data_IF_923761951313
#
_entry.id   IF_923761951313
#
_cell.length_a   1.000
_cell.length_b   1.000
_cell.length_c   1.000
_cell.angle_alpha   90.00
_cell.angle_beta   90.00
_cell.angle_gamma   90.00
#
_symmetry.space_group_name_H-M   'P 1'
#
loop_
_entity.id
_entity.type
_entity.pdbx_description
1 polymer ?
#
# COMPACT_ATOMS: atom_id res chain seq x y z
N UNK A 1 19.55 11.89 6.02
CA UNK A 1 18.04 11.51 5.76
C UNK A 1 17.84 10.62 5.25
N UNK A 2 18.79 9.96 4.20
CA UNK A 2 19.09 8.76 3.32
C UNK A 2 19.30 7.64 4.69
N UNK A 3 20.17 7.27 5.55
CA UNK A 3 20.86 6.70 6.13
C UNK A 3 20.04 6.26 7.31
N UNK A 4 18.94 7.13 7.45
CA UNK A 4 17.33 6.82 8.68
C UNK A 4 16.57 5.95 7.61
N UNK A 5 16.27 6.66 6.32
CA UNK A 5 15.58 5.87 5.52
C UNK A 5 15.86 4.20 4.90
N UNK A 6 16.98 4.07 5.09
CA UNK A 6 17.56 2.68 4.61
C UNK A 6 17.49 2.22 5.87
N UNK A 7 17.95 2.90 7.10
CA UNK A 7 17.83 1.72 8.16
C UNK A 7 16.32 1.28 8.36
N UNK A 8 15.39 2.11 7.92
CA UNK A 8 13.79 1.61 8.04
C UNK A 8 13.14 0.58 7.54
N UNK A 9 14.10 1.07 5.99
CA UNK A 9 13.00 -0.15 5.40
C UNK A 9 13.37 -1.45 5.34
N UNK A 10 14.49 -1.83 5.96
CA UNK A 10 15.33 -3.16 6.52
C UNK A 10 14.33 -3.72 7.55
N UNK A 11 13.73 -2.96 8.41
CA UNK A 11 12.78 -3.24 9.67
C UNK A 11 11.47 -3.10 9.34
N UNK A 12 10.75 -1.96 8.55
CA UNK A 12 9.37 -2.24 8.51
C UNK A 12 8.82 -3.36 7.92
N UNK A 13 7.82 -3.34 8.54
CA UNK A 13 6.81 -4.21 8.20
C UNK A 13 4.87 -4.01 7.28
N UNK A 14 5.00 -2.92 7.13
CA UNK A 14 4.07 -2.01 6.77
C UNK A 14 4.28 -0.70 6.99
N UNK A 15 3.44 -0.28 6.41
CA UNK A 15 2.81 1.64 6.83
C UNK A 15 1.28 1.49 6.91
N UNK A 16 0.64 2.09 8.10
CA UNK A 16 -0.57 1.73 8.23
C UNK A 16 -0.84 3.19 8.18
N UNK A 17 -2.74 3.16 8.09
CA UNK A 17 -3.67 4.32 7.89
C UNK A 17 -4.66 3.81 8.63
N UNK A 18 -5.20 4.76 9.78
CA UNK A 18 -6.74 4.29 10.16
C UNK A 18 -6.96 5.89 10.56
N UNK A 19 -9.09 5.77 10.69
CA UNK A 19 -9.53 6.58 11.39
C UNK A 19 -9.25 6.45 13.06
N UNK A 20 -8.73 7.63 13.57
CA UNK A 20 -8.84 7.02 15.30
C UNK A 20 -10.09 7.09 15.62
N UNK A 21 -11.18 7.67 14.99
CA UNK A 21 -12.61 8.35 15.10
C UNK A 21 -13.55 7.23 15.21
N UNK A 22 -13.56 6.07 13.92
CA UNK A 22 -13.60 4.99 13.98
C UNK A 22 -14.34 4.05 14.95
N UNK A 23 -15.24 3.73 15.62
CA UNK A 23 -15.12 2.73 16.32
C UNK A 23 -14.58 1.52 16.56
N UNK A 24 -13.68 0.75 17.64
CA UNK A 24 -13.09 -0.16 16.84
C UNK A 24 -11.66 -0.31 16.08
N UNK A 25 -11.35 0.90 16.15
CA UNK A 25 -10.10 1.08 14.89
C UNK A 25 -8.67 1.21 15.95
N UNK A 26 -8.76 1.75 17.11
CA UNK A 26 -8.21 1.40 18.63
C UNK A 26 -7.67 0.19 18.81
N UNK A 27 -8.46 -0.19 19.07
CA UNK A 27 -8.01 -1.72 19.60
C UNK A 27 -7.72 -2.37 18.27
N UNK A 28 -8.01 -2.16 17.07
CA UNK A 28 -7.08 -3.23 15.86
C UNK A 28 -5.72 -2.55 15.88
N UNK A 29 -5.59 -1.22 15.73
CA UNK A 29 -3.86 -0.64 16.43
C UNK A 29 -3.31 -1.09 17.22
N UNK A 30 -4.02 -1.73 18.34
CA UNK A 30 -3.48 -2.21 19.58
C UNK A 30 -3.27 -3.72 19.32
N UNK A 31 -3.82 -4.45 18.77
CA UNK A 31 -4.10 -5.96 18.08
C UNK A 31 -2.60 -5.68 17.58
N UNK A 32 -2.75 -4.86 16.41
CA UNK A 32 -1.36 -4.75 15.28
C UNK A 32 -0.12 -5.16 16.30
N UNK A 33 0.23 -3.94 17.03
CA UNK A 33 0.93 -3.27 17.78
C UNK A 33 1.69 -4.71 18.25
N UNK A 34 1.13 -5.52 19.19
CA UNK A 34 1.06 -6.41 19.83
C UNK A 34 1.62 -7.92 19.18
N UNK A 35 1.40 -7.60 17.80
CA UNK A 35 1.96 -8.75 16.70
C UNK A 35 2.91 -8.34 16.54
N UNK A 36 3.55 -7.11 16.09
CA UNK A 36 4.99 -6.46 15.27
C UNK A 36 5.46 -6.34 16.75
N UNK A 37 5.79 -6.52 17.71
CA UNK A 37 6.37 -6.12 18.81
C UNK A 37 8.19 -6.08 18.45
N UNK A 38 8.47 -6.76 17.67
CA UNK A 38 10.19 -6.60 17.54
C UNK A 38 10.35 -6.15 16.04
N UNK A 39 9.63 -5.43 15.11
CA UNK A 39 9.38 -5.35 14.32
C UNK A 39 9.00 -3.27 14.01
N UNK A 40 9.35 -2.94 13.09
CA UNK A 40 8.99 -1.59 13.05
C UNK A 40 7.35 -1.82 12.20
N UNK A 41 6.79 -0.74 12.59
CA UNK A 41 5.14 -0.59 11.70
C UNK A 41 5.54 0.82 11.26
N UNK A 42 5.45 1.29 10.34
CA UNK A 42 5.25 2.96 9.40
C UNK A 42 3.72 3.24 10.07
N UNK A 43 4.16 4.56 10.70
CA UNK A 43 2.74 5.69 10.48
C UNK A 43 2.71 6.69 9.57
N UNK A 44 1.80 6.94 8.33
CA UNK A 44 1.82 8.04 7.73
C UNK A 44 1.72 9.16 8.06
N UNK A 45 2.24 10.37 7.60
CA UNK A 45 2.08 11.62 8.75
C UNK A 45 0.95 12.31 9.23
N UNK A 46 -0.30 11.56 8.11
CA UNK A 46 -1.67 12.28 8.62
C UNK A 46 -2.12 10.94 9.60
N UNK A 47 -1.47 9.81 9.70
CA UNK A 47 -2.22 8.91 10.79
C UNK A 47 -1.64 9.11 11.77
N UNK A 48 0.00 9.66 11.99
CA UNK A 48 0.57 10.31 12.99
C UNK A 48 -0.02 11.60 13.53
N UNK A 49 -0.08 12.31 12.86
CA UNK A 49 -1.11 13.56 13.22
C UNK A 49 -2.46 13.38 14.08
N UNK A 50 -2.98 12.60 13.61
CA UNK A 50 -4.64 12.19 14.37
C UNK A 50 -4.41 11.51 15.87
N UNK A 51 -3.35 10.34 15.49
CA UNK A 51 -2.67 9.41 16.52
C UNK A 51 -2.37 10.37 17.87
N UNK A 52 -1.41 11.36 17.35
CA UNK A 52 -0.62 12.01 18.18
C UNK A 52 0.89 11.01 18.59
N UNK A 53 1.30 10.98 19.89
CA UNK A 53 2.76 10.69 19.70
C UNK A 53 3.01 8.77 19.73
N UNK A 54 3.35 8.48 18.67
CA UNK A 54 3.85 7.02 18.64
C UNK A 54 4.60 6.39 19.38
N UNK A 55 3.99 5.31 20.16
CA UNK A 55 4.97 4.29 20.72
C UNK A 55 5.11 3.27 19.80
N UNK A 56 6.42 2.62 20.29
CA UNK A 56 6.77 1.10 19.87
C UNK A 56 5.69 0.46 19.80
N UNK A 57 5.22 -0.46 18.62
CA UNK A 57 6.68 -0.51 17.22
C UNK A 57 6.23 0.59 16.35
N UNK A 58 5.52 1.84 16.88
CA UNK A 58 5.45 2.75 15.37
C UNK A 58 6.36 3.90 15.11
N UNK A 59 6.23 3.95 14.43
CA UNK A 59 7.87 4.85 13.53
C UNK A 59 6.85 5.93 12.31
N UNK A 60 6.86 6.81 12.96
CA UNK A 60 6.66 8.50 11.89
C UNK A 60 7.41 8.28 10.34
N UNK A 61 6.67 7.61 9.23
CA UNK A 61 7.80 7.62 8.24
C UNK A 61 7.41 9.15 7.47
N UNK A 62 8.75 9.49 6.82
CA UNK A 62 8.76 11.09 6.18
C UNK A 62 9.19 10.32 4.84
N UNK A 63 8.80 10.98 3.60
CA UNK A 63 9.32 11.15 2.60
C UNK A 63 10.81 11.33 2.47
N UNK A 64 11.41 10.22 1.83
CA UNK A 64 13.10 10.40 1.22
C UNK A 64 13.37 11.63 0.59
N UNK A 65 12.39 12.21 0.03
CA UNK A 65 12.79 13.63 -1.10
C UNK A 65 11.30 13.93 -1.26
N UNK A 66 11.34 15.47 -1.10
CA UNK A 66 10.07 16.75 -1.20
C UNK A 66 9.02 16.47 -2.20
N UNK A 67 9.65 15.91 -3.35
CA UNK A 67 9.18 15.72 -4.60
C UNK A 67 8.17 14.22 -4.91
N UNK A 68 8.51 13.27 -3.73
CA UNK A 68 7.31 12.55 -3.28
C UNK A 68 6.21 13.18 -2.68
N UNK A 69 6.07 14.14 -1.77
CA UNK A 69 5.15 14.40 -0.97
C UNK A 69 4.37 15.28 -2.05
N UNK A 70 4.85 15.98 -2.75
CA UNK A 70 4.62 16.57 -3.93
C UNK A 70 3.48 15.52 -4.61
N UNK A 71 4.12 14.70 -5.42
CA UNK A 71 3.45 13.69 -6.48
C UNK A 71 2.14 12.83 -5.40
N UNK A 72 2.74 12.47 -3.71
CA UNK A 72 1.31 12.27 -3.18
C UNK A 72 0.08 12.98 -3.22
N UNK A 73 0.36 14.44 -3.38
CA UNK A 73 -0.65 15.42 -3.03
C UNK A 73 -1.14 15.25 -4.59
N UNK A 74 -0.45 15.33 -5.36
CA UNK A 74 -1.01 15.47 -7.21
C UNK A 74 -1.91 14.36 -6.85
N UNK A 75 -1.62 12.61 -6.99
CA UNK A 75 -2.06 11.98 -6.89
C UNK A 75 -3.43 11.69 -5.98
N UNK A 76 -3.39 12.47 -5.11
CA UNK A 76 -4.71 13.01 -4.43
C UNK A 76 -5.63 13.83 -5.05
N UNK A 77 -5.39 14.70 -5.48
CA UNK A 77 -5.64 15.57 -6.68
C UNK A 77 -6.83 15.10 -7.84
N UNK A 78 -6.14 14.51 -8.64
CA UNK A 78 -6.42 13.39 -10.18
C UNK A 78 -6.98 11.89 -9.27
N UNK A 79 -6.66 11.34 -8.48
CA UNK A 79 -7.64 10.35 -7.82
C UNK A 79 -9.01 10.49 -7.37
N UNK A 80 -9.08 11.87 -6.81
CA UNK A 80 -10.03 11.95 -5.98
C UNK A 80 -9.90 11.26 -4.31
N UNK A 81 -8.53 10.72 -4.57
CA UNK A 81 -8.31 10.20 -2.92
C UNK A 81 -8.25 10.75 -2.01
N UNK A 82 -8.39 11.04 -0.65
CA UNK A 82 -8.13 11.64 0.37
C UNK A 82 -6.68 11.33 0.92
N UNK A 83 -6.06 12.59 1.28
CA UNK A 83 -4.07 12.54 1.68
C UNK A 83 -3.90 11.42 1.98
N UNK A 84 -4.66 11.09 3.70
CA UNK A 84 -3.75 9.98 3.84
C UNK A 84 -4.04 8.30 3.34
N UNK A 85 -4.69 8.36 2.11
CA UNK A 85 -4.78 7.13 1.63
C UNK A 85 -3.70 6.83 0.43
N UNK A 86 -3.38 8.27 -0.06
CA UNK A 86 -1.97 8.39 -0.89
C UNK A 86 -1.09 8.45 -0.28
N UNK A 87 -1.20 9.32 0.57
CA UNK A 87 0.38 9.00 1.68
C UNK A 87 0.21 7.56 1.74
N UNK A 88 -0.31 6.54 2.50
CA UNK A 88 -0.41 5.17 2.29
C UNK A 88 0.48 4.53 1.22
N UNK A 89 -0.55 4.85 0.15
CA UNK A 89 0.53 4.22 -1.14
C UNK A 89 1.69 4.47 -1.50
N UNK A 90 1.97 5.64 -1.80
CA UNK A 90 3.12 6.11 -2.16
C UNK A 90 4.42 5.85 -0.98
N UNK A 91 4.08 5.87 0.54
CA UNK A 91 5.08 5.30 1.08
C UNK A 91 5.07 3.91 1.59
N UNK A 92 3.86 3.13 1.34
CA UNK A 92 3.91 2.13 1.51
C UNK A 92 5.03 1.32 0.03
N UNK A 93 5.14 2.06 -1.13
CA UNK A 93 6.01 2.09 -2.34
C UNK A 93 6.93 2.22 -2.05
N UNK A 94 7.28 3.00 -1.56
CA UNK A 94 8.79 3.98 -1.35
C UNK A 94 9.60 3.12 0.08
N UNK A 95 8.48 2.83 1.00
CA UNK A 95 9.88 2.20 1.91
C UNK A 95 9.63 0.39 2.00
N UNK A 96 9.28 -0.29 0.47
CA UNK A 96 9.30 -1.47 0.35
C UNK A 96 8.72 -2.71 1.05
N UNK A 97 7.13 -1.79 1.71
CA UNK A 97 6.41 -2.83 2.84
C UNK A 97 5.14 -2.77 2.18
N UNK A 98 4.17 -3.39 2.86
CA UNK A 98 2.58 -3.68 2.85
C UNK A 98 1.92 -2.44 3.11
N UNK A 99 1.23 -2.05 2.99
CA UNK A 99 0.45 -1.24 3.38
C UNK A 99 -0.65 -2.25 3.93
N UNK A 100 -1.51 -1.21 5.48
CA UNK A 100 -2.26 -1.48 6.56
C UNK A 100 -3.33 -0.43 6.83
N UNK A 101 -4.11 -0.67 6.44
CA UNK A 101 -5.62 -0.50 6.68
C UNK A 101 -5.97 -0.37 7.87
N UNK A 102 -6.73 0.23 8.87
CA UNK A 102 -7.04 -0.61 10.11
C UNK A 102 -8.06 -0.22 9.95
N UNK A 103 -9.33 -0.52 10.29
CA UNK A 103 -11.06 -0.10 10.12
C UNK A 103 -11.42 0.12 8.65
N UNK A 104 -12.78 0.22 8.29
CA UNK A 104 -13.26 0.38 7.01
C UNK A 104 -13.64 1.98 6.78
N UNK A 105 -12.99 2.81 6.93
CA UNK A 105 -13.62 4.36 6.84
C UNK A 105 -12.75 4.59 5.33
N UNK A 106 -11.78 4.12 4.66
CA UNK A 106 -11.52 3.95 4.01
C UNK A 106 -11.25 2.68 2.20
N UNK A 107 -12.33 1.91 2.82
CA UNK A 107 -12.18 0.63 2.47
C UNK A 107 -13.11 0.96 0.80
N UNK A 108 -13.55 1.76 0.61
CA UNK A 108 -14.66 1.76 -0.72
C UNK A 108 -13.59 3.10 -1.31
N UNK A 109 -13.05 3.76 -1.19
CA UNK A 109 -12.29 4.53 -1.76
C UNK A 109 -11.34 3.91 -2.45
N UNK A 110 -10.61 2.59 -1.25
CA UNK A 110 -9.27 1.93 -1.91
C UNK A 110 -9.92 0.58 -2.65
N UNK A 111 -10.93 0.48 -2.57
CA UNK A 111 -11.34 -0.78 -3.58
C UNK A 111 -12.01 -0.09 -4.96
N UNK A 112 -12.40 1.12 -4.75
CA UNK A 112 -12.61 1.68 -6.35
C UNK A 112 -11.29 2.10 -7.20
N UNK A 113 -10.16 2.13 -6.34
CA UNK A 113 -8.65 2.52 -7.43
C UNK A 113 -7.96 0.50 -7.26
N UNK A 114 -8.75 -0.72 -6.96
CA UNK A 114 -8.00 -1.77 -6.77
C UNK A 114 -7.66 -1.83 -8.07
N UNK A 115 -6.78 -3.08 -8.60
CA UNK A 115 -6.76 -3.99 -9.62
C UNK A 115 -7.21 -5.37 -9.63
N UNK A 116 -6.91 -6.06 -8.15
CA UNK A 116 -7.52 -7.44 -7.80
C UNK A 116 -8.03 -6.79 -5.90
N UNK A 117 -8.38 -8.34 -5.44
CA UNK A 117 -8.28 -8.29 -4.17
C UNK A 117 -8.59 -9.77 -3.58
N UNK A 118 -7.95 -9.82 -2.50
CA UNK A 118 -8.79 -11.17 -2.25
C UNK A 118 -9.57 -10.93 -1.24
N UNK A 119 -10.54 -12.09 -1.21
CA UNK A 119 -11.71 -12.05 -0.52
C UNK A 119 -11.69 -12.93 0.45
N UNK A 120 -12.08 -13.48 2.23
CA UNK A 120 -11.83 -14.33 3.33
C UNK A 120 -12.93 -14.36 3.82
N UNK A 121 -13.99 -15.68 3.74
CA UNK A 121 -15.08 -15.63 4.59
C UNK A 121 -14.85 -16.27 6.32
N UNK A 122 -15.17 -15.57 6.49
CA UNK A 122 -15.50 -15.32 8.11
C UNK A 122 -14.44 -15.47 9.03
N UNK A 123 -14.07 -15.21 10.14
CA UNK A 123 -13.25 -14.56 10.90
C UNK A 123 -11.66 -15.58 10.85
N UNK A 124 -10.52 -15.02 10.25
CA UNK A 124 -9.61 -15.59 10.33
C UNK A 124 -9.11 -15.74 11.84
N UNK A 125 -8.08 -16.68 12.40
CA UNK A 125 -7.79 -16.50 13.81
C UNK A 125 -6.45 -16.16 13.71
N UNK A 126 -5.94 -15.77 14.65
CA UNK A 126 -4.24 -15.27 15.05
C UNK A 126 -2.96 -15.77 13.98
N UNK A 127 -2.93 -17.58 13.91
CA UNK A 127 -2.38 -18.51 13.26
C UNK A 127 -2.36 -17.70 11.25
N UNK A 128 -3.38 -17.88 11.16
CA UNK A 128 -3.67 -16.86 9.72
C UNK A 128 -3.32 -15.57 9.29
N UNK A 129 -3.74 -14.72 10.61
CA UNK A 129 -2.92 -13.68 10.39
C UNK A 129 -1.70 -13.26 10.24
N UNK A 130 -1.15 -14.07 10.93
CA UNK A 130 0.22 -14.11 11.07
C UNK A 130 1.18 -14.79 9.98
N UNK A 131 0.10 -15.55 9.09
CA UNK A 131 1.43 -16.25 7.97
C UNK A 131 0.46 -15.58 6.97
N UNK A 132 -0.69 -14.94 6.93
CA UNK A 132 -0.83 -13.89 5.60
C UNK A 132 -0.36 -12.51 5.71
N UNK A 133 -0.26 -11.69 6.84
CA UNK A 133 0.66 -10.70 7.23
C UNK A 133 2.35 -10.67 6.22
N UNK A 134 2.86 -12.09 6.67
CA UNK A 134 3.76 -12.45 6.12
C UNK A 134 3.41 -12.55 4.41
N UNK A 135 3.02 -13.26 3.97
CA UNK A 135 2.90 -13.21 2.56
C UNK A 135 2.42 -11.80 1.61
N UNK A 136 1.77 -11.27 2.59
CA UNK A 136 1.74 -9.86 2.20
C UNK A 136 3.22 -9.11 2.18
N UNK A 137 4.14 -9.27 3.20
CA UNK A 137 5.41 -8.71 2.89
C UNK A 137 5.71 -9.31 1.86
N UNK A 138 5.95 -10.50 1.65
CA UNK A 138 6.91 -11.28 0.49
C UNK A 138 6.33 -10.88 -0.84
N UNK A 139 5.00 -10.32 -0.68
CA UNK A 139 4.01 -10.21 -2.14
C UNK A 139 5.11 -8.77 -2.66
N UNK A 140 5.41 -7.85 -1.83
CA UNK A 140 5.91 -6.76 -1.77
C UNK A 140 7.36 -6.68 -2.41
N UNK A 141 8.12 -7.46 -1.89
CA UNK A 141 9.31 -7.76 -1.77
C UNK A 141 9.85 -8.83 -3.39
N UNK A 142 8.88 -9.61 -4.04
CA UNK A 142 8.96 -10.46 -5.07
C UNK A 142 8.50 -9.29 -6.13
N UNK A 143 7.30 -8.76 -6.02
CA UNK A 143 6.89 -7.61 -6.52
C UNK A 143 8.25 -6.37 -7.52
N UNK A 144 8.51 -5.78 -6.36
CA UNK A 144 8.91 -4.16 -6.45
C UNK A 144 9.76 -4.17 -7.49
N UNK A 145 10.82 -4.57 -7.63
CA UNK A 145 11.80 -4.63 -8.58
C UNK A 145 11.20 -4.73 -10.13
N UNK A 146 10.14 -6.10 -10.61
CA UNK A 146 9.66 -5.79 -11.69
C UNK A 146 8.22 -4.45 -11.54
N UNK A 147 8.36 -3.80 -10.39
CA UNK A 147 6.93 -2.92 -10.80
C UNK A 147 7.83 -1.20 -10.95
N UNK A 148 9.44 -1.45 -10.57
CA UNK A 148 10.43 -0.37 -10.33
C UNK A 148 10.64 -0.36 -12.21
N UNK A 149 10.89 -1.36 -12.73
CA UNK A 149 11.33 -1.60 -14.08
C UNK A 149 9.98 -1.23 -14.99
N UNK A 150 8.79 -1.96 -14.62
CA UNK A 150 7.81 -1.35 -15.89
C UNK A 150 7.25 -0.09 -15.39
N UNK A 151 7.29 0.75 -14.57
CA UNK A 151 7.21 2.07 -14.27
C UNK A 151 8.25 2.86 -14.67
N UNK A 152 9.72 2.94 -14.80
CA UNK A 152 10.45 3.26 -15.57
C UNK A 152 10.35 3.77 -17.35
N UNK A 153 9.75 1.87 -17.13
CA UNK A 153 9.33 1.52 -18.84
C UNK A 153 8.32 2.49 -19.17
N UNK A 154 7.14 2.57 -18.14
CA UNK A 154 5.94 3.61 -18.66
C UNK A 154 6.69 4.96 -18.67
N UNK A 155 7.34 5.73 -17.87
CA UNK A 155 7.79 6.87 -17.65
C UNK A 155 8.83 7.39 -19.39
N UNK A 156 9.76 5.89 -19.86
CA UNK A 156 10.22 6.77 -20.91
C UNK A 156 9.37 6.23 -22.26
N UNK A 157 8.31 5.35 -21.75
CA UNK A 157 6.82 5.38 -23.06
C UNK A 157 5.94 6.42 -22.97
N UNK A 158 6.14 7.63 -21.59
CA UNK A 158 5.21 8.36 -21.82
C UNK A 158 4.43 8.87 -23.12
N UNK A 159 3.21 9.12 -23.85
CA UNK A 159 2.69 9.29 -24.56
C UNK A 159 2.27 8.38 -25.88
N UNK A 160 3.36 7.27 -25.25
CA UNK A 160 2.88 6.22 -26.19
C UNK A 160 1.40 5.16 -25.58
N UNK A 161 0.39 5.71 -25.53
CA UNK A 161 -0.82 5.15 -24.70
C UNK A 161 -0.83 3.50 -25.08
N UNK A 162 -0.55 3.36 -25.82
CA UNK A 162 -0.60 1.62 -26.29
C UNK A 162 0.50 0.71 -25.10
N UNK A 163 1.70 1.32 -25.63
CA UNK A 163 3.18 0.65 -25.04
C UNK A 163 2.16 1.07 -23.38
N UNK A 164 1.79 2.00 -22.84
CA UNK A 164 1.58 2.09 -21.49
C UNK A 164 0.36 1.23 -21.29
N UNK A 165 -0.55 0.72 -22.04
CA UNK A 165 -1.92 -0.17 -21.81
C UNK A 165 -1.37 -0.81 -21.38
N UNK A 166 -0.38 -1.55 -22.58
CA UNK A 166 0.80 -3.30 -22.48
C UNK A 166 0.85 -3.39 -20.89
N UNK A 167 1.86 -2.01 -20.28
CA UNK A 167 2.68 -2.64 -19.35
C UNK A 167 1.71 -2.76 -17.89
N UNK A 168 0.77 -2.13 -17.98
CA UNK A 168 -0.59 -2.24 -16.76
C UNK A 168 -1.17 -3.62 -17.10
N UNK A 169 -1.39 -4.31 -18.51
CA UNK A 169 -1.92 -5.47 -18.14
C UNK A 169 -1.42 -6.62 -18.19
N UNK A 170 0.12 -5.62 -18.39
CA UNK A 170 1.18 -7.18 -17.67
C UNK A 170 1.23 -7.44 -16.56
N UNK A 171 1.69 -5.87 -15.56
CA UNK A 171 1.29 -5.99 -14.07
C UNK A 171 -0.10 -6.43 -13.52
N UNK A 172 -1.23 -6.72 -14.10
CA UNK A 172 -2.72 -7.19 -13.82
C UNK A 172 -2.40 -9.00 -13.54
N UNK A 173 -1.82 -9.15 -15.11
CA UNK A 173 -1.42 -10.62 -14.94
C UNK A 173 -0.54 -11.04 -14.39
N UNK A 174 0.48 -10.27 -13.40
CA UNK A 174 1.31 -10.21 -12.79
C UNK A 174 0.48 -10.48 -11.04
N UNK A 175 -0.78 -9.79 -11.05
CA UNK A 175 -1.10 -9.60 -9.86
C UNK A 175 -1.81 -10.40 -9.59
N UNK A 176 -2.44 -11.15 -10.67
CA UNK A 176 -3.88 -12.09 -10.72
C UNK A 176 -2.12 -13.26 -10.35
N UNK A 177 -1.42 -13.83 -10.76
CA UNK A 177 -0.60 -14.52 -10.79
C UNK A 177 -0.19 -14.80 -9.45
N UNK A 178 0.26 -13.36 -8.50
CA UNK A 178 0.54 -13.94 -7.03
C UNK A 178 -0.49 -13.74 -6.37
N UNK A 179 -2.01 -13.74 -6.54
CA UNK A 179 -3.00 -13.66 -5.69
C UNK A 179 -3.78 -15.27 -5.03
N UNK A 180 -2.54 -16.12 -5.94
CA UNK A 180 -2.68 -16.96 -5.65
C UNK A 180 -1.81 -18.33 -4.59
N UNK A 181 -1.18 -17.22 -4.15
CA UNK A 181 -0.43 -17.60 -2.60
C UNK A 181 -1.33 -17.57 -1.62
N UNK A 182 -2.74 -16.60 -1.77
CA UNK A 182 -3.69 -16.64 -0.59
C UNK A 182 -5.05 -18.26 -0.60
N UNK A 183 -4.57 -18.76 -1.23
CA UNK A 183 -5.55 -20.27 -1.66
C UNK A 183 -6.26 -20.36 -0.64
N UNK A 184 -5.56 -20.76 0.69
CA UNK A 184 -5.69 -21.08 2.28
C UNK A 184 -6.94 -20.44 2.36
N UNK A 185 -6.77 -19.38 1.88
CA UNK A 185 -8.09 -18.48 2.96
C UNK A 185 -9.01 -17.61 2.02
N UNK A 186 -8.46 -17.41 0.34
CA UNK A 186 -9.27 -17.02 -0.29
C UNK A 186 -10.50 -17.80 -0.64
N UNK A 187 -11.65 -17.09 -0.68
CA UNK A 187 -13.20 -17.87 -0.86
C UNK A 187 -13.97 -17.30 -2.19
N UNK A 188 -13.62 -16.06 -2.61
CA UNK A 188 -14.01 -15.63 -3.64
C UNK A 188 -15.07 -14.70 -3.42
N UNK A 189 -15.47 -14.98 -2.09
CA UNK A 189 -16.52 -14.29 -1.09
C UNK A 189 -16.60 -13.70 -0.33
N UNK A 190 -17.38 -12.94 0.59
CA UNK A 190 -16.90 -12.48 2.18
C UNK A 190 -16.34 -11.25 1.97
N UNK A 191 -15.52 -10.71 3.12
CA UNK A 191 -14.71 -9.51 3.46
C UNK A 191 -13.60 -9.51 2.89
N UNK A 192 -13.24 -8.10 2.19
CA UNK A 192 -12.01 -8.04 1.68
C UNK A 192 -10.52 -8.33 2.53
N UNK A 193 -9.98 -8.56 3.16
CA UNK A 193 -8.71 -9.13 3.32
C UNK A 193 -7.82 -8.23 2.65
N UNK A 194 -7.61 -8.52 1.50
CA UNK A 194 -6.17 -7.56 0.67
C UNK A 194 -6.38 -6.86 -0.37
N UNK A 195 -6.45 -6.13 -0.59
CA UNK A 195 -6.40 -5.38 -2.27
C UNK A 195 -5.12 -5.43 -2.77
N UNK A 196 -5.20 -5.62 -4.39
CA UNK A 196 -3.79 -5.22 -4.80
C UNK A 196 -4.24 -3.51 -5.35
N UNK A 197 -2.86 -2.53 -5.37
CA UNK A 197 -2.85 -1.14 -5.80
C UNK A 197 -2.20 -0.79 -6.52
N UNK A 198 -2.28 -1.39 -7.88
CA UNK A 198 -1.16 -0.38 -8.91
C UNK A 198 -1.10 1.25 -8.92
N UNK A 199 -0.15 1.24 -8.44
CA UNK A 199 -0.14 3.04 -8.13
C UNK A 199 0.08 3.84 -9.40
N UNK A 200 0.85 3.11 -10.29
CA UNK A 200 1.14 3.24 -11.58
C UNK A 200 -0.18 3.31 -12.67
N UNK A 201 -0.91 2.36 -12.54
CA UNK A 201 -2.31 2.46 -12.98
C UNK A 201 -3.31 3.09 -12.40
N UNK A 202 -3.40 3.27 -11.43
CA UNK A 202 -3.81 4.89 -10.42
C UNK A 202 -3.88 5.87 -11.00
N UNK A 203 -2.32 6.30 -11.41
CA UNK A 203 -1.86 7.44 -12.13
C UNK A 203 -2.22 7.85 -13.24
N UNK A 204 -2.15 6.90 -14.73
CA UNK A 204 -2.76 6.52 -15.35
C UNK A 204 -3.71 7.14 -15.98
N UNK A 205 -4.89 6.04 -15.07
CA UNK A 205 -6.09 6.54 -15.49
C UNK A 205 -6.58 7.74 -14.83
N UNK A 206 -6.18 7.78 -14.12
CA UNK A 206 -6.37 9.38 -12.99
C UNK A 206 -6.57 10.89 -13.84
N UNK A 207 -4.85 10.83 -13.81
CA UNK A 207 -3.92 11.72 -13.87
C UNK A 207 -3.71 12.26 -15.36
N UNK A 208 -3.51 11.12 -16.38
CA UNK A 208 -3.22 10.05 -17.48
C UNK A 208 -1.53 10.45 -17.27
N UNK A 209 -1.21 9.36 -18.62
CA UNK A 209 0.28 9.11 -19.02
C UNK A 209 1.27 10.05 -19.09
N UNK A 210 0.81 10.95 -19.70
CA UNK A 210 1.84 12.24 -20.15
C UNK A 210 2.65 13.01 -18.35
N UNK A 211 1.59 12.78 -17.46
CA UNK A 211 2.39 13.35 -16.40
C UNK A 211 3.57 12.91 -16.05
N UNK A 212 3.99 11.40 -16.65
CA UNK A 212 4.91 10.89 -15.93
C UNK A 212 5.99 11.16 -16.64
N UNK A 213 5.65 11.68 -17.93
CA UNK A 213 7.29 12.53 -18.73
C UNK A 213 8.47 12.88 -18.05
N UNK A 214 9.56 12.46 -18.15
CA UNK A 214 10.54 13.05 -17.73
C UNK A 214 10.81 13.35 -16.16
N UNK A 215 9.95 12.18 -15.32
CA UNK A 215 9.96 12.31 -13.79
C UNK A 215 10.19 10.55 -13.45
N UNK A 216 11.43 9.85 -14.10
CA UNK A 216 11.83 8.58 -13.60
C UNK A 216 12.10 8.69 -12.47
N UNK A 217 12.32 9.51 -11.53
CA UNK A 217 12.19 9.47 -9.90
C UNK A 217 10.90 8.48 -9.98
N UNK A 218 9.81 8.92 -10.16
CA UNK A 218 8.38 8.55 -9.57
C UNK A 218 8.87 6.75 -9.67
N UNK A 219 9.17 6.45 -10.59
CA UNK A 219 9.27 4.85 -10.31
C UNK A 219 9.11 3.76 -9.48
N UNK A 220 10.21 4.32 -8.28
CA UNK A 220 9.96 4.21 -6.89
C UNK A 220 8.65 4.07 -6.29
N UNK A 221 7.54 5.05 -6.49
CA UNK A 221 6.63 5.30 -5.96
C UNK A 221 5.43 4.99 -6.54
N UNK A 222 5.42 4.27 -7.88
CA UNK A 222 4.29 3.48 -9.03
C UNK A 222 4.42 2.11 -8.31
N UNK A 223 5.13 1.62 -7.41
CA UNK A 223 4.77 -0.05 -7.74
C UNK A 223 3.35 -0.27 -7.31
N UNK A 224 3.64 -1.67 -7.14
CA UNK A 224 1.58 -2.67 -7.13
C UNK A 224 1.97 -2.36 -5.08
N UNK A 225 1.76 -2.12 -4.77
CA UNK A 225 0.83 -2.47 -3.29
C UNK A 225 -0.16 -3.24 -2.59
N UNK A 226 0.33 -4.15 -1.94
CA UNK A 226 -0.80 -4.84 -1.26
C UNK A 226 -1.15 -4.34 -0.08
N UNK A 227 -2.79 -4.01 0.10
CA UNK A 227 -3.19 -3.19 0.90
C UNK A 227 -3.88 -4.01 1.63
N UNK A 228 -3.22 -4.92 3.27
CA UNK A 228 -4.22 -5.50 4.05
C UNK A 228 -5.07 -4.92 4.98
N UNK A 229 -6.67 -5.39 4.91
CA UNK A 229 -7.27 -4.55 5.76
C UNK A 229 -7.33 -5.64 6.86
N UNK A 230 -7.28 -4.54 8.12
CA UNK A 230 -7.41 -5.13 9.32
C UNK A 230 -9.13 -4.65 9.94
N UNK A 231 -9.86 -5.31 10.18
CA UNK A 231 -11.53 -5.02 10.90
C UNK A 231 -11.03 -4.45 11.58
N UNK A 232 -12.13 -3.13 12.09
CA UNK A 232 -11.79 -2.53 13.36
C UNK A 232 -12.43 -3.50 14.56
N UNK A 233 -11.99 -3.65 15.96
CA UNK A 233 -12.45 -4.18 16.74
C UNK A 233 -11.93 -5.57 17.19
N UNK A 234 -10.79 -5.06 16.90
CA UNK A 234 -9.76 -7.16 17.01
C UNK A 234 -9.16 -7.40 18.37
N UNK A 235 -8.95 -8.17 18.80
CA UNK A 235 -8.58 -8.42 19.70
C UNK A 235 -7.54 -9.54 19.88
#
# INVERSE_FOLDING_TARGET
MFSRYAALVKNLRGVVLLDPSEEGAKESLRWLAERFRYRNLGLTPAAAASLGSPQKPFRVLAYPLEEYERFAGELAGCAGLEKGLTELLVLSSLYVSPAILVGYRYREALGAVAVDEVRVRGAMGVQQWKLHLRIADYTVLDMYEYSVETAEEAVRSCGDEAKVASLLEERARRVAADKKRYWRVSSGEGDVFMYYVDNLRVYCSRCGSSGLCGRDWLAAALAVVPVVVVPPGMK
#
